data_IF_871503334946
#
_entry.id   IF_871503334946
#
_cell.length_a   1.000
_cell.length_b   1.000
_cell.length_c   1.000
_cell.angle_alpha   90.00
_cell.angle_beta   90.00
_cell.angle_gamma   90.00
#
_symmetry.space_group_name_H-M   'P 1'
#
loop_
_entity.id
_entity.type
_entity.pdbx_description
1 polymer ?
#
# COMPACT_ATOMS: atom_id res chain seq x y z
N UNK A 1 3.29 -4.86 21.13
CA UNK A 1 2.25 -4.62 19.66
C UNK A 1 1.01 -3.73 21.15
N UNK A 2 0.44 -4.50 22.39
CA UNK A 2 -0.52 -4.07 23.34
C UNK A 2 -0.22 -2.39 23.49
N UNK A 3 1.01 -2.09 24.50
CA UNK A 3 1.31 -0.58 24.79
C UNK A 3 1.54 -0.06 23.63
N UNK A 4 1.75 -0.29 22.46
CA UNK A 4 2.07 0.86 20.92
C UNK A 4 0.37 1.18 20.55
N UNK A 5 0.03 0.15 21.05
CA UNK A 5 -1.72 0.17 20.36
C UNK A 5 -2.13 1.20 21.68
N UNK A 6 -2.52 0.92 22.60
CA UNK A 6 -2.40 1.82 24.10
C UNK A 6 -2.23 3.62 24.08
N UNK A 7 -0.89 3.43 23.64
CA UNK A 7 -0.27 4.72 23.17
C UNK A 7 -1.11 5.48 22.27
N UNK A 8 -1.14 5.00 20.95
CA UNK A 8 -1.52 5.35 20.31
C UNK A 8 -3.30 5.54 20.10
N UNK A 9 -3.74 5.12 20.61
CA UNK A 9 -5.49 5.35 20.81
C UNK A 9 -5.35 6.45 21.94
N UNK A 10 -4.64 6.45 22.86
CA UNK A 10 -4.67 8.08 23.74
C UNK A 10 -4.15 9.00 23.41
N UNK A 11 -3.32 9.01 22.53
CA UNK A 11 -2.80 10.15 21.13
C UNK A 11 -3.35 10.57 20.79
N UNK A 12 -4.33 9.79 19.72
CA UNK A 12 -5.18 9.85 18.94
C UNK A 12 -6.83 9.83 18.81
N UNK A 13 -6.79 9.58 20.18
CA UNK A 13 -8.41 9.64 20.42
C UNK A 13 -9.07 8.81 19.56
N UNK A 14 -8.67 7.46 19.15
CA UNK A 14 -9.87 6.69 18.50
C UNK A 14 -9.35 5.16 18.70
N UNK A 15 -10.21 4.47 18.93
CA UNK A 15 -10.26 3.12 19.11
C UNK A 15 -9.62 2.13 17.78
N UNK A 16 -9.50 2.99 16.79
CA UNK A 16 -8.28 2.15 15.56
C UNK A 16 -7.23 3.16 15.24
N UNK A 17 -6.31 3.07 16.32
CA UNK A 17 -5.17 4.29 15.45
C UNK A 17 -4.21 3.43 14.63
N UNK A 18 -4.17 2.76 14.58
CA UNK A 18 -3.25 1.74 13.24
C UNK A 18 -4.05 2.03 12.20
N UNK A 19 -5.40 2.71 11.96
CA UNK A 19 -5.98 2.65 10.65
C UNK A 19 -5.84 4.04 10.25
N UNK A 20 -4.95 5.13 11.20
CA UNK A 20 -5.16 6.37 11.03
C UNK A 20 -3.44 6.68 10.12
N UNK A 21 -4.23 7.61 9.18
CA UNK A 21 -2.83 8.44 8.18
C UNK A 21 -1.72 8.86 8.76
N UNK A 22 -1.70 8.87 10.29
CA UNK A 22 -0.99 9.53 10.99
C UNK A 22 0.26 8.17 11.62
N UNK A 23 -0.30 7.07 11.32
CA UNK A 23 0.79 5.88 11.52
C UNK A 23 1.69 5.30 10.20
N UNK A 24 2.61 4.85 10.42
CA UNK A 24 3.72 4.51 9.56
C UNK A 24 4.58 3.32 10.00
N UNK A 25 4.57 2.39 9.33
CA UNK A 25 5.64 1.39 9.47
C UNK A 25 6.61 0.87 8.40
N UNK A 26 8.07 0.36 9.07
CA UNK A 26 8.93 0.55 7.92
C UNK A 26 9.05 -1.67 7.78
N UNK A 27 8.14 -2.47 8.89
CA UNK A 27 8.36 -3.75 9.01
C UNK A 27 8.82 -3.86 10.30
N UNK A 28 9.53 -3.27 10.96
CA UNK A 28 10.34 -3.47 12.52
C UNK A 28 9.35 -2.38 13.51
N UNK A 29 9.20 -1.16 12.95
CA UNK A 29 8.92 -0.45 13.94
C UNK A 29 7.47 0.03 13.75
N UNK A 30 6.98 1.06 14.72
CA UNK A 30 5.84 1.47 14.73
C UNK A 30 5.54 2.90 14.82
N UNK A 31 5.38 3.41 13.77
CA UNK A 31 6.08 5.24 13.71
C UNK A 31 4.82 5.99 13.91
N UNK A 32 4.49 7.36 14.51
CA UNK A 32 3.76 7.95 14.47
C UNK A 32 3.84 9.35 14.61
N UNK A 33 3.51 10.25 13.24
CA UNK A 33 3.59 10.91 12.92
C UNK A 33 2.99 11.77 14.38
N UNK A 34 3.67 13.34 14.26
CA UNK A 34 3.55 14.13 15.66
C UNK A 34 3.63 15.20 14.56
N UNK A 35 2.95 16.33 14.86
CA UNK A 35 2.60 17.89 14.10
C UNK A 35 3.60 18.38 15.48
N UNK A 36 4.35 19.28 15.04
CA UNK A 36 5.24 20.30 15.74
C UNK A 36 5.12 21.53 15.05
N UNK A 37 5.21 22.26 16.15
CA UNK A 37 4.89 23.75 15.80
C UNK A 37 6.28 24.36 15.02
N UNK A 38 7.12 23.87 14.78
CA UNK A 38 7.86 24.44 14.33
C UNK A 38 7.87 23.59 12.39
N UNK A 39 6.83 22.96 12.04
CA UNK A 39 6.58 22.53 10.27
C UNK A 39 7.78 21.44 9.82
N UNK A 40 8.27 20.98 11.25
CA UNK A 40 8.82 19.66 10.70
C UNK A 40 7.98 18.70 11.69
N UNK A 41 7.42 17.45 10.69
CA UNK A 41 6.83 16.26 10.81
C UNK A 41 7.97 15.48 11.55
N UNK A 42 7.62 15.28 13.22
CA UNK A 42 8.76 14.32 13.47
C UNK A 42 7.72 13.09 13.71
N UNK A 43 8.63 12.04 13.34
CA UNK A 43 8.24 10.62 13.41
C UNK A 43 8.91 10.07 15.27
N UNK A 44 7.59 9.70 15.70
CA UNK A 44 7.92 8.96 17.37
C UNK A 44 7.49 7.11 16.75
N UNK A 45 8.67 6.56 16.88
CA UNK A 45 8.80 5.17 17.45
C UNK A 45 7.85 4.96 18.69
N UNK A 46 6.90 4.30 18.60
CA UNK A 46 5.88 4.26 19.75
C UNK A 46 6.54 3.05 20.81
N UNK A 47 7.02 2.04 20.33
CA UNK A 47 7.72 1.00 21.13
C UNK A 47 8.95 1.42 21.70
N UNK A 48 9.52 2.79 21.48
CA UNK A 48 10.59 2.97 22.13
C UNK A 48 10.95 4.41 22.57
N UNK A 49 9.62 5.32 22.42
CA UNK A 49 9.63 6.40 22.44
C UNK A 49 11.39 7.50 21.84
N UNK A 50 11.50 6.67 20.80
CA UNK A 50 12.46 8.04 20.13
C UNK A 50 11.83 8.34 18.87
N UNK A 51 12.63 10.03 18.60
CA UNK A 51 12.46 10.34 17.16
C UNK A 51 13.09 9.58 16.45
N UNK A 52 12.23 9.57 14.98
CA UNK A 52 12.72 8.85 14.18
C UNK A 52 13.21 9.82 12.88
N UNK A 53 13.88 9.44 12.07
CA UNK A 53 14.34 10.80 10.97
C UNK A 53 13.11 10.35 9.51
N UNK A 54 12.49 11.29 9.92
CA UNK A 54 11.54 11.05 8.44
C UNK A 54 11.90 10.70 7.07
N UNK A 55 13.24 10.81 6.45
CA UNK A 55 13.63 10.67 5.38
C UNK A 55 13.86 9.14 4.90
N UNK A 56 14.23 8.53 5.85
CA UNK A 56 14.13 6.74 6.19
C UNK A 56 12.73 5.98 5.49
N UNK A 57 11.68 6.68 6.46
CA UNK A 57 10.87 5.84 6.80
C UNK A 57 9.70 6.48 5.24
N UNK A 58 10.06 7.77 5.13
CA UNK A 58 9.12 8.12 3.45
C UNK A 58 9.68 7.69 2.28
N UNK A 59 10.62 6.56 1.92
CA UNK A 59 10.89 5.88 0.92
C UNK A 59 10.02 4.81 1.27
N UNK A 60 10.11 4.05 1.94
CA UNK A 60 8.59 3.28 2.18
C UNK A 60 7.23 3.49 1.95
N UNK A 61 6.85 4.48 2.02
CA UNK A 61 5.66 5.44 2.66
C UNK A 61 5.13 5.60 1.31
N UNK A 62 5.84 5.71 0.51
CA UNK A 62 5.94 6.18 -1.10
C UNK A 62 4.79 5.21 -2.15
N UNK A 63 4.49 3.88 -1.91
CA UNK A 63 3.77 3.29 -2.00
C UNK A 63 1.98 3.48 -1.36
N UNK A 64 2.37 3.85 -0.01
CA UNK A 64 0.78 4.20 0.59
C UNK A 64 0.13 5.41 0.04
N UNK A 65 -1.54 5.28 -0.58
CA UNK A 65 -2.11 6.56 -0.54
C UNK A 65 -3.13 6.12 0.27
N UNK A 66 -3.30 7.73 1.22
CA UNK A 66 -4.26 7.93 2.19
C UNK A 66 -5.25 8.56 1.71
N UNK A 67 -6.94 7.87 2.19
CA UNK A 67 -7.91 8.59 1.41
C UNK A 67 -8.75 8.42 2.18
N UNK A 68 -8.77 9.92 2.93
CA UNK A 68 -9.90 9.92 4.05
C UNK A 68 -9.28 8.60 5.26
N UNK A 69 -10.33 7.84 5.07
CA UNK A 69 -10.10 6.78 6.05
C UNK A 69 -9.15 5.74 5.72
N UNK A 70 -9.70 5.46 4.48
CA UNK A 70 -9.09 4.06 3.61
C UNK A 70 -7.44 4.76 3.17
N UNK A 71 -6.53 3.16 3.18
CA UNK A 71 -5.67 2.94 2.91
C UNK A 71 -5.37 2.03 1.58
N UNK A 72 -4.47 2.81 0.36
CA UNK A 72 -4.51 2.13 -0.65
C UNK A 72 -3.50 1.88 -0.74
N UNK A 73 -2.71 1.01 -1.46
CA UNK A 73 -1.56 0.44 -1.73
C UNK A 73 -1.12 0.29 -2.69
N UNK A 74 0.23 0.54 -3.30
CA UNK A 74 0.65 0.70 -4.95
C UNK A 74 2.28 -0.35 -4.72
N UNK A 75 1.92 -1.44 -4.23
CA UNK A 75 2.78 -2.51 -4.30
C UNK A 75 4.51 -2.30 -5.71
N UNK A 76 3.94 -1.64 -6.54
CA UNK A 76 5.18 -1.68 -7.23
C UNK A 76 5.29 -0.31 -7.86
N UNK A 77 4.86 0.70 -7.03
CA UNK A 77 4.71 1.85 -7.03
C UNK A 77 3.85 2.56 -7.44
N UNK A 78 3.49 4.26 -7.46
CA UNK A 78 1.84 4.84 -8.54
C UNK A 78 2.42 4.69 -10.04
N UNK A 79 3.40 4.83 -10.34
CA UNK A 79 3.79 4.94 -11.63
C UNK A 79 3.42 3.27 -12.36
N UNK A 80 3.11 2.25 -11.62
CA UNK A 80 2.74 1.30 -11.95
C UNK A 80 1.39 0.77 -12.18
N UNK A 81 1.05 0.56 -12.43
CA UNK A 81 -0.90 -0.27 -12.96
C UNK A 81 -1.17 -1.29 -11.72
N UNK A 82 -0.51 -1.82 -10.63
CA UNK A 82 -1.18 -2.39 -9.69
C UNK A 82 -1.34 -1.57 -8.61
N UNK A 83 -2.97 -1.88 -8.08
CA UNK A 83 -3.67 -1.31 -6.37
C UNK A 83 -4.39 -2.55 -5.99
N UNK A 84 -3.81 -2.20 -4.47
CA UNK A 84 -4.91 -2.83 -3.29
C UNK A 84 -6.09 -1.93 -2.99
N UNK A 85 -6.68 -1.51 -3.12
CA UNK A 85 -7.83 -0.25 -2.71
C UNK A 85 -8.86 -1.51 -1.99
N UNK A 86 -9.44 -0.81 -0.70
CA UNK A 86 -10.27 -1.61 0.14
C UNK A 86 -11.64 -1.33 -0.56
N UNK A 87 -11.98 0.02 -0.98
CA UNK A 87 -13.32 0.18 -2.05
C UNK A 87 -13.31 -0.84 -2.93
N UNK A 88 -12.60 -1.29 -3.84
CA UNK A 88 -12.45 -2.45 -4.62
C UNK A 88 -12.26 -3.84 -4.70
N UNK A 89 -13.09 -4.81 -5.37
CA UNK A 89 -12.37 -6.11 -5.09
C UNK A 89 -12.37 -6.59 -4.05
N UNK A 90 -13.10 -5.70 -2.72
CA UNK A 90 -12.69 -6.42 -1.21
C UNK A 90 -11.11 -6.22 -0.77
N UNK A 91 -10.50 -5.32 -1.61
CA UNK A 91 -8.91 -4.67 -1.52
C UNK A 91 -7.92 -6.04 -1.94
N UNK A 92 -8.51 -6.61 -2.92
CA UNK A 92 -7.36 -7.61 -3.74
C UNK A 92 -7.01 -6.94 -5.11
N UNK A 93 -5.48 -7.45 -5.36
CA UNK A 93 -4.73 -6.56 -6.05
C UNK A 93 -5.38 -7.17 -7.32
N UNK A 94 -5.53 -5.97 -8.04
CA UNK A 94 -6.26 -5.44 -9.17
C UNK A 94 -5.35 -4.11 -10.20
N UNK A 95 -5.80 -4.39 -11.45
CA UNK A 95 -5.39 -3.17 -12.41
C UNK A 95 -5.95 -2.12 -11.85
N UNK A 96 -5.16 -0.85 -12.12
CA UNK A 96 -5.74 0.50 -11.34
C UNK A 96 -6.81 1.08 -12.23
N UNK A 97 -6.55 1.03 -13.06
CA UNK A 97 -7.53 1.37 -14.53
C UNK A 97 -8.95 0.38 -14.54
N UNK A 98 -8.35 -0.61 -14.71
CA UNK A 98 -9.38 -1.67 -15.62
C UNK A 98 -10.42 -2.43 -14.39
N UNK A 99 -9.58 -2.49 -12.91
CA UNK A 99 -10.58 -2.74 -11.70
C UNK A 99 -10.39 -4.55 -11.84
N UNK A 100 -9.40 -4.99 -13.25
CA UNK A 100 -9.65 -6.58 -13.51
C UNK A 100 -8.31 -7.26 -12.25
N UNK A 101 -8.65 -7.98 -11.45
CA UNK A 101 -7.79 -8.61 -10.61
C UNK A 101 -6.41 -9.43 -11.07
N UNK A 102 -5.21 -8.93 -10.57
CA UNK A 102 -3.58 -9.35 -11.04
C UNK A 102 -3.98 -10.86 -11.59
N UNK A 103 -4.28 -11.74 -10.55
CA UNK A 103 -4.48 -13.17 -10.59
C UNK A 103 -5.18 -13.47 -11.82
N UNK A 104 -6.29 -12.80 -12.26
CA UNK A 104 -6.88 -13.50 -13.26
C UNK A 104 -5.93 -12.78 -14.71
N UNK A 105 -5.60 -11.82 -14.85
CA UNK A 105 -4.43 -11.34 -15.92
C UNK A 105 -3.28 -12.23 -16.03
N UNK A 106 -2.74 -12.94 -14.90
CA UNK A 106 -1.63 -13.22 -15.07
C UNK A 106 -1.81 -14.90 -15.48
N UNK A 107 -2.98 -15.34 -14.61
CA UNK A 107 -3.53 -16.80 -15.31
C UNK A 107 -3.58 -17.11 -16.63
N UNK A 108 -4.56 -16.01 -17.42
CA UNK A 108 -4.74 -15.77 -18.33
C UNK A 108 -3.04 -15.79 -19.20
N UNK A 109 -2.41 -15.02 -18.88
CA UNK A 109 -1.09 -14.70 -19.68
C UNK A 109 -0.41 -16.39 -19.74
N UNK A 110 -0.36 -16.99 -18.29
CA UNK A 110 -0.02 -18.46 -18.26
C UNK A 110 -0.61 -19.14 -19.22
N UNK A 111 -1.91 -19.28 -19.34
CA UNK A 111 -2.32 -20.33 -20.42
C UNK A 111 -2.58 -20.19 -21.65
N UNK A 112 -2.51 -18.26 -22.04
CA UNK A 112 -2.01 -18.35 -23.71
C UNK A 112 -0.59 -18.02 -24.15
N UNK A 113 0.02 -17.44 -22.95
CA UNK A 113 1.40 -17.39 -23.54
C UNK A 113 1.53 -16.14 -24.33
N UNK A 114 0.29 -15.44 -24.56
CA UNK A 114 0.38 -13.87 -24.85
C UNK A 114 -0.11 -12.73 -24.35
N UNK A 115 0.51 -11.63 -23.77
CA UNK A 115 0.33 -10.38 -23.18
C UNK A 115 -0.91 -10.05 -23.74
N UNK A 116 -0.50 -9.41 -25.49
CA UNK A 116 -1.45 -8.67 -26.51
C UNK A 116 -2.60 -9.54 -26.41
N UNK A 117 -3.04 -10.84 -26.98
CA UNK A 117 -3.98 -11.46 -27.01
C UNK A 117 -4.88 -11.36 -25.27
N UNK A 118 -4.42 -11.23 -24.06
CA UNK A 118 -4.69 -11.13 -22.90
C UNK A 118 -5.54 -9.84 -22.73
N UNK A 119 -4.52 -8.40 -23.42
CA UNK A 119 -5.05 -7.17 -23.27
C UNK A 119 -6.07 -6.95 -24.06
N UNK A 120 -6.32 -8.10 -25.27
CA UNK A 120 -7.17 -7.86 -26.34
C UNK A 120 -8.72 -8.50 -25.70
N UNK A 121 -8.67 -9.48 -24.65
CA UNK A 121 -9.77 -9.72 -24.26
C UNK A 121 -10.34 -9.55 -23.13
N UNK A 122 -9.37 -8.64 -22.37
CA UNK A 122 -10.19 -8.02 -21.37
C UNK A 122 -10.03 -6.63 -21.67
N UNK A 123 -9.84 -6.23 -22.34
CA UNK A 123 -9.75 -4.70 -22.75
C UNK A 123 -9.54 -3.93 -21.92
N UNK A 124 -7.93 -4.32 -21.63
CA UNK A 124 -7.20 -3.36 -20.83
C UNK A 124 -5.95 -3.22 -20.98
N UNK A 125 -4.85 -2.36 -20.85
CA UNK A 125 -3.90 -2.23 -21.28
C UNK A 125 -2.99 -2.88 -21.32
N UNK A 126 -1.62 -3.41 -22.22
CA UNK A 126 -0.88 -4.34 -22.17
C UNK A 126 0.16 -4.01 -21.03
N UNK A 127 0.62 -2.72 -20.52
CA UNK A 127 0.93 -2.55 -19.36
C UNK A 127 0.31 -3.15 -18.11
N UNK A 128 -0.78 -2.94 -17.89
CA UNK A 128 -1.48 -3.74 -16.94
C UNK A 128 -1.57 -5.01 -17.03
N UNK A 129 -1.57 -5.88 -18.18
CA UNK A 129 -1.23 -7.34 -17.90
C UNK A 129 0.41 -7.28 -17.76
N UNK A 130 1.18 -6.81 -18.12
CA UNK A 130 2.91 -6.97 -17.61
C UNK A 130 2.65 -6.46 -16.07
N UNK A 131 2.61 -5.68 -15.28
CA UNK A 131 2.13 -5.33 -14.15
C UNK A 131 1.43 -6.52 -13.19
N UNK A 132 0.79 -6.93 -13.63
CA UNK A 132 -0.24 -7.94 -13.37
C UNK A 132 0.42 -9.24 -13.27
N UNK A 133 1.19 -9.78 -14.10
CA UNK A 133 2.55 -10.86 -14.05
C UNK A 133 2.91 -10.64 -13.24
N UNK A 134 4.12 -9.41 -13.66
CA UNK A 134 5.31 -9.35 -12.38
C UNK A 134 4.97 -9.31 -11.13
N UNK A 135 3.85 -8.69 -10.84
CA UNK A 135 3.17 -8.60 -9.19
C UNK A 135 3.12 -9.84 -8.63
N UNK A 136 2.21 -10.80 -9.35
CA UNK A 136 1.78 -12.59 -9.03
C UNK A 136 3.28 -13.11 -9.00
N UNK A 137 4.30 -12.73 -9.76
CA UNK A 137 5.61 -13.75 -10.11
C UNK A 137 6.35 -12.99 -8.66
N UNK A 138 6.28 -11.87 -8.52
CA UNK A 138 6.71 -11.52 -6.97
C UNK A 138 6.43 -11.88 -5.52
N UNK A 139 4.63 -12.44 -5.90
CA UNK A 139 4.48 -12.91 -4.41
C UNK A 139 4.19 -14.54 -4.17
N UNK A 140 5.08 -15.55 -5.68
CA UNK A 140 5.20 -16.53 -5.69
C UNK A 140 6.78 -17.15 -5.63
N UNK A 141 7.48 -15.91 -5.14
CA UNK A 141 8.86 -16.22 -5.17
C UNK A 141 9.03 -16.58 -3.53
#
# INVERSE_FOLDING_TARGET
MRRAHTKAQDELQTTHPFCSNRMATDGKSILMRQANEDSDEALINLLTDQKEFPRIVETFLKELEFSGNDIIWWPLGRERQIVLDPRRNFGQPSAARSGVPTRVLARSVKTNRSVEAVSHWFEVSEGEVRDAVEFETRLAA
#
